data_IF_561633769555
#
_entry.id   IF_561633769555
#
_cell.length_a   1.000
_cell.length_b   1.000
_cell.length_c   1.000
_cell.angle_alpha   90.00
_cell.angle_beta   90.00
_cell.angle_gamma   90.00
#
_symmetry.space_group_name_H-M   'P 1'
#
loop_
_entity.id
_entity.type
_entity.pdbx_description
1 polymer ?
#
# COMPACT_ATOMS: atom_id res chain seq x y z
N UNK A 1 -18.28 13.40 1.68
CA UNK A 1 -19.04 12.80 0.42
C UNK A 1 -17.98 11.93 -0.25
N UNK A 2 -18.35 11.15 -0.48
CA UNK A 2 -17.80 9.84 -1.35
C UNK A 2 -17.44 10.15 -2.34
N UNK A 3 -15.93 10.20 -3.03
CA UNK A 3 -14.71 10.73 -3.91
C UNK A 3 -15.66 10.05 -5.12
N UNK A 4 -15.80 11.00 -5.85
CA UNK A 4 -16.79 10.44 -7.46
C UNK A 4 -15.17 9.79 -7.94
N UNK A 5 -15.46 8.59 -8.14
CA UNK A 5 -14.71 7.32 -9.21
C UNK A 5 -13.64 8.27 -10.87
N UNK A 6 -14.49 9.18 -11.16
CA UNK A 6 -14.38 9.55 -12.74
C UNK A 6 -13.26 10.57 -11.87
N UNK A 7 -13.39 11.48 -11.07
CA UNK A 7 -12.24 12.74 -10.76
C UNK A 7 -11.17 11.96 -10.54
N UNK A 8 -11.13 10.56 -9.60
CA UNK A 8 -9.51 10.03 -9.35
C UNK A 8 -9.18 9.36 -10.79
N UNK A 9 -9.99 8.95 -11.43
CA UNK A 9 -9.07 8.06 -12.92
C UNK A 9 -8.82 8.87 -13.41
N UNK A 10 -9.07 10.08 -13.60
CA UNK A 10 -8.54 11.39 -14.55
C UNK A 10 -7.55 12.26 -13.86
N UNK A 11 -7.12 12.44 -12.61
CA UNK A 11 -6.02 12.80 -11.99
C UNK A 11 -5.08 11.78 -11.72
N UNK A 12 -5.09 10.06 -12.04
CA UNK A 12 -3.75 9.13 -12.06
C UNK A 12 -4.04 9.65 -13.58
N UNK A 13 -4.46 9.77 -14.31
CA UNK A 13 -4.14 9.82 -16.06
C UNK A 13 -2.90 11.25 -15.80
N UNK A 14 -3.51 12.21 -15.74
CA UNK A 14 -3.01 13.18 -15.36
C UNK A 14 -1.59 13.46 -14.67
N UNK A 15 -1.40 12.79 -13.22
CA UNK A 15 -0.34 12.36 -13.07
C UNK A 15 1.11 11.23 -13.68
N UNK A 16 0.59 10.78 -14.31
CA UNK A 16 0.90 9.82 -15.27
C UNK A 16 1.56 10.21 -16.43
N UNK A 17 1.28 11.46 -17.00
CA UNK A 17 1.25 12.36 -18.30
C UNK A 17 2.03 13.02 -17.85
N UNK A 18 1.77 13.76 -16.65
CA UNK A 18 3.40 14.74 -15.98
C UNK A 18 4.37 14.35 -15.81
N UNK A 19 4.49 13.19 -14.99
CA UNK A 19 5.59 11.97 -15.17
C UNK A 19 6.62 11.81 -16.04
N UNK A 20 8.18 12.60 -15.51
CA UNK A 20 9.17 12.11 -16.45
C UNK A 20 9.18 10.73 -16.39
N UNK A 21 9.78 10.18 -17.62
CA UNK A 21 10.30 8.76 -17.67
C UNK A 21 11.69 8.86 -17.01
N UNK A 22 11.42 7.33 -16.74
CA UNK A 22 12.34 6.78 -15.94
C UNK A 22 12.36 5.56 -16.49
N UNK A 23 14.07 4.81 -16.34
CA UNK A 23 14.41 3.19 -16.67
C UNK A 23 13.77 2.10 -15.30
N UNK A 24 12.90 2.88 -14.94
CA UNK A 24 12.29 2.05 -13.63
C UNK A 24 10.93 1.98 -13.50
N UNK A 25 9.95 0.53 -12.75
CA UNK A 25 8.57 0.72 -12.50
C UNK A 25 8.03 1.64 -11.66
N UNK A 26 7.55 2.94 -11.77
CA UNK A 26 7.31 3.92 -11.10
C UNK A 26 6.37 3.71 -9.86
N UNK A 27 6.20 3.52 -8.51
CA UNK A 27 4.95 3.99 -7.63
C UNK A 27 4.13 4.93 -7.75
N UNK A 28 3.12 4.75 -7.26
CA UNK A 28 2.26 5.94 -7.48
C UNK A 28 1.38 5.96 -6.23
N UNK A 29 1.95 7.67 -5.71
CA UNK A 29 1.61 7.42 -4.04
C UNK A 29 0.14 8.27 -3.98
N UNK A 30 -0.49 7.83 -2.94
CA UNK A 30 -1.76 8.66 -2.23
C UNK A 30 -1.53 10.08 -1.22
N UNK A 31 -1.63 11.09 -1.59
CA UNK A 31 -1.23 11.93 -0.77
C UNK A 31 -2.60 12.63 -0.20
N UNK A 32 -3.09 12.29 1.81
CA UNK A 32 -4.31 12.90 2.12
C UNK A 32 -4.25 14.43 3.14
N UNK A 33 -4.12 15.10 2.28
CA UNK A 33 -4.67 16.39 3.52
C UNK A 33 -6.29 16.40 4.44
N UNK A 34 -6.30 16.00 6.00
CA UNK A 34 -7.07 15.59 6.93
C UNK A 34 -7.62 16.86 7.37
N UNK A 35 -8.64 17.53 7.62
CA UNK A 35 -8.82 18.56 8.96
C UNK A 35 -9.41 18.38 9.57
N UNK A 36 -9.38 18.80 10.97
CA UNK A 36 -10.54 18.60 11.88
C UNK A 36 -10.33 17.06 12.66
N UNK A 37 -8.50 16.79 12.66
CA UNK A 37 -8.03 15.47 13.21
C UNK A 37 -6.88 15.76 14.19
N UNK A 38 -7.35 15.28 15.63
CA UNK A 38 -6.24 16.06 16.41
C UNK A 38 -5.14 15.01 16.69
N UNK A 39 -4.33 14.45 15.77
CA UNK A 39 -3.19 13.76 15.79
C UNK A 39 -2.26 13.42 17.12
N UNK A 40 -2.07 14.38 17.60
CA UNK A 40 -1.52 14.34 19.28
C UNK A 40 -3.02 13.08 20.22
N UNK A 41 -3.68 13.08 20.57
CA UNK A 41 -4.46 12.25 20.95
C UNK A 41 -4.63 10.99 20.27
N UNK A 42 -4.59 9.97 21.26
CA UNK A 42 -4.40 8.24 20.83
C UNK A 42 -5.61 8.00 19.71
N UNK A 43 -7.02 8.71 20.28
CA UNK A 43 -8.01 8.25 19.35
C UNK A 43 -7.75 8.59 17.55
N UNK A 44 -7.21 10.24 17.29
CA UNK A 44 -6.70 10.80 16.18
C UNK A 44 -5.77 10.02 15.33
N UNK A 45 -5.23 8.87 15.45
CA UNK A 45 -4.12 8.47 15.09
C UNK A 45 -4.71 7.39 14.30
N UNK A 46 -4.25 7.01 12.58
CA UNK A 46 -4.94 6.46 11.79
C UNK A 46 -4.12 5.13 11.37
N UNK A 47 -4.00 4.23 12.23
CA UNK A 47 -3.21 3.21 11.90
C UNK A 47 -3.87 1.62 11.39
N UNK A 48 -4.30 1.79 9.97
CA UNK A 48 -5.26 1.20 9.51
C UNK A 48 -4.53 0.46 8.51
N UNK A 49 -5.03 -1.27 8.38
CA UNK A 49 -4.21 -2.00 7.48
C UNK A 49 -5.26 -2.09 6.66
N UNK A 50 -4.96 -1.52 5.11
CA UNK A 50 -5.76 -1.63 3.94
C UNK A 50 -5.18 -2.68 3.12
N UNK A 51 -5.82 -3.68 2.86
CA UNK A 51 -5.96 -4.60 1.68
C UNK A 51 -6.27 -3.53 0.24
N UNK A 52 -5.27 -3.82 -0.40
CA UNK A 52 -5.92 -2.88 -1.88
C UNK A 52 -6.13 -4.23 -2.75
N UNK A 53 -7.48 -3.74 -3.38
CA UNK A 53 -7.98 -4.62 -4.01
C UNK A 53 -7.44 -5.50 -5.45
N UNK A 54 -6.33 -4.64 -6.00
CA UNK A 54 -5.60 -5.39 -7.30
C UNK A 54 -4.49 -5.30 -6.93
N UNK A 55 -3.35 -5.48 -6.07
CA UNK A 55 -2.04 -5.99 -5.81
C UNK A 55 -1.39 -6.31 -7.11
N UNK A 56 -0.40 -5.00 -7.22
CA UNK A 56 0.74 -6.12 -8.44
C UNK A 56 1.72 -6.92 -7.92
N UNK A 57 1.72 -7.53 -8.72
CA UNK A 57 3.08 -8.89 -8.13
C UNK A 57 4.18 -8.51 -7.99
N UNK A 58 4.52 -7.65 -7.98
CA UNK A 58 6.25 -6.56 -8.06
C UNK A 58 5.74 -5.85 -6.72
N UNK A 59 4.60 -5.38 -6.27
CA UNK A 59 4.16 -5.03 -5.14
C UNK A 59 4.00 -5.49 -3.55
N UNK A 60 3.99 -6.94 -4.16
CA UNK A 60 3.65 -7.74 -2.84
C UNK A 60 4.82 -7.37 -2.19
N UNK A 61 4.19 -7.08 -0.99
CA UNK A 61 5.21 -6.94 0.15
C UNK A 61 6.56 -7.65 0.69
N UNK A 62 7.47 -7.78 0.85
CA UNK A 62 8.58 -8.71 1.23
C UNK A 62 7.72 -9.07 2.67
N UNK A 63 8.03 -10.45 2.65
CA UNK A 63 7.47 -11.22 4.32
C UNK A 63 9.03 -12.02 5.18
N UNK A 64 8.64 -11.43 5.99
CA UNK A 64 9.80 -12.08 7.05
C UNK A 64 8.78 -12.65 8.20
N UNK A 65 8.88 -14.11 8.55
CA UNK A 65 8.05 -14.67 9.37
C UNK A 65 9.07 -15.59 10.15
N UNK A 66 9.03 -14.94 11.64
CA UNK A 66 10.10 -15.56 12.72
C UNK A 66 9.28 -16.41 13.55
N UNK A 67 9.46 -17.64 13.09
CA UNK A 67 8.15 -18.62 13.86
C UNK A 67 9.52 -20.20 13.50
N UNK A 68 9.07 -21.52 14.33
CA UNK A 68 9.92 -22.60 14.61
C UNK A 68 8.84 -24.07 14.70
N UNK A 69 9.46 -25.07 14.13
CA UNK A 69 8.15 -26.27 13.50
C UNK A 69 7.44 -26.02 12.38
N UNK A 70 6.35 -26.46 13.17
CA UNK A 70 5.31 -26.72 11.64
C UNK A 70 5.19 -25.24 11.12
N UNK A 71 5.01 -24.49 11.66
CA UNK A 71 5.08 -23.00 11.46
C UNK A 71 5.93 -22.61 10.62
N UNK A 72 7.29 -22.52 10.62
CA UNK A 72 7.99 -22.21 9.71
C UNK A 72 8.35 -22.89 8.71
N UNK A 73 7.83 -24.81 8.46
CA UNK A 73 7.39 -25.35 7.58
C UNK A 73 6.40 -24.49 6.49
N UNK A 74 4.98 -24.22 7.55
CA UNK A 74 3.77 -23.17 6.52
C UNK A 74 4.10 -22.28 6.33
N UNK A 75 5.48 -21.22 6.73
CA UNK A 75 5.55 -19.93 5.94
C UNK A 75 6.29 -20.52 4.67
N UNK A 76 7.57 -21.33 4.66
CA UNK A 76 8.55 -21.82 4.03
C UNK A 76 7.44 -22.18 2.64
N UNK A 77 6.38 -22.94 2.61
CA UNK A 77 5.51 -23.73 1.63
C UNK A 77 4.38 -22.62 0.71
N UNK A 78 4.18 -21.09 1.74
CA UNK A 78 3.48 -20.48 1.22
C UNK A 78 4.65 -19.28 0.74
N UNK A 79 5.75 -19.38 0.60
CA UNK A 79 6.46 -18.53 -0.14
C UNK A 79 7.12 -17.12 0.48
N UNK A 80 7.19 -17.27 1.76
CA UNK A 80 7.71 -16.12 2.37
C UNK A 80 9.03 -15.82 2.04
N UNK A 81 9.19 -14.52 2.18
CA UNK A 81 11.26 -13.96 1.35
C UNK A 81 12.14 -14.73 2.68
N UNK A 82 11.70 -14.66 3.97
CA UNK A 82 12.71 -15.03 4.82
C UNK A 82 11.54 -15.73 6.10
N UNK A 83 12.44 -16.98 6.65
CA UNK A 83 11.40 -17.53 7.85
C UNK A 83 12.96 -17.83 8.79
#
# INVERSE_FOLDING_TARGET
>A
MPLEKEKVIEAIKEAKEKAKKRNFTQSVELILNLKDIDMKSPEGRIREQIELPHPTPEEMNKLCIIAKGELALKAKRAKADLV
#
